data_IF_022903889709
#
_entry.id   IF_022903889709
#
_cell.length_a   1.000
_cell.length_b   1.000
_cell.length_c   1.000
_cell.angle_alpha   90.00
_cell.angle_beta   90.00
_cell.angle_gamma   90.00
#
_symmetry.space_group_name_H-M   'P 1'
#
loop_
_entity.id
_entity.type
_entity.pdbx_description
1 polymer ?
#
# COMPACT_ATOMS: atom_id res chain seq x y z
N UNK A 1 -15.57 15.45 4.96
CA UNK A 1 -15.61 15.44 3.45
C UNK A 1 -16.37 16.00 3.04
N UNK A 2 -16.21 16.77 1.57
CA UNK A 2 -16.86 16.98 0.82
C UNK A 2 -17.75 16.40 -0.21
N UNK A 3 -17.83 15.01 0.36
CA UNK A 3 -18.80 14.07 -0.50
C UNK A 3 -17.78 13.24 -2.00
N UNK A 4 -17.07 13.59 -1.78
CA UNK A 4 -15.54 13.19 -2.61
C UNK A 4 -14.72 12.78 -2.13
N UNK A 5 -14.25 14.15 -1.35
CA UNK A 5 -12.76 13.97 -0.64
C UNK A 5 -12.38 14.27 0.74
N UNK A 6 -11.94 14.01 1.26
CA UNK A 6 -11.68 14.78 3.06
C UNK A 6 -11.15 16.36 2.90
N UNK A 7 -11.70 17.20 3.56
CA UNK A 7 -11.19 18.63 3.59
C UNK A 7 -10.85 18.97 4.49
N UNK A 8 -9.37 19.70 4.89
CA UNK A 8 -9.13 20.44 6.27
C UNK A 8 -10.31 21.50 6.97
N UNK A 9 -10.57 21.18 8.04
CA UNK A 9 -11.31 22.20 8.94
C UNK A 9 -10.45 23.13 9.44
N UNK A 10 -10.45 24.62 8.86
CA UNK A 10 -8.74 25.48 8.93
C UNK A 10 -9.58 25.90 10.51
N UNK A 11 -8.40 25.94 11.52
CA UNK A 11 -9.04 26.20 13.02
C UNK A 11 -9.17 28.01 12.62
N UNK A 12 -10.63 28.32 13.20
CA UNK A 12 -10.37 29.98 12.87
C UNK A 12 -9.30 30.69 13.65
N UNK A 13 -8.48 30.50 14.65
CA UNK A 13 -7.69 31.46 15.60
C UNK A 13 -6.77 31.31 14.54
N UNK A 14 -6.41 30.30 13.97
CA UNK A 14 -4.97 30.18 12.89
C UNK A 14 -5.82 30.59 11.33
N UNK A 15 -6.13 31.42 11.19
CA UNK A 15 -6.89 31.99 10.23
C UNK A 15 -5.72 32.26 8.92
N UNK A 16 -4.48 33.08 9.62
CA UNK A 16 -3.44 33.39 9.03
C UNK A 16 -2.33 32.44 8.55
N UNK A 17 -2.16 31.01 9.00
CA UNK A 17 -1.62 30.01 8.66
C UNK A 17 -1.96 29.19 7.61
N UNK A 18 -0.98 28.93 7.18
CA UNK A 18 -0.75 28.25 5.23
C UNK A 18 -1.88 26.79 5.69
N UNK A 19 -3.00 26.64 5.01
CA UNK A 19 -3.61 25.16 4.93
C UNK A 19 -3.80 24.67 3.36
N UNK A 20 -4.65 23.55 3.14
CA UNK A 20 -4.96 23.29 2.32
C UNK A 20 -6.61 23.61 2.12
N UNK A 21 -6.84 23.58 3.25
CA UNK A 21 -8.76 24.00 3.00
C UNK A 21 -9.72 22.91 2.66
N UNK A 22 -10.31 23.44 0.98
CA UNK A 22 -11.15 22.53 0.20
C UNK A 22 -10.34 22.14 -0.67
N UNK A 23 -9.44 22.15 -0.41
CA UNK A 23 -7.95 21.01 -1.53
C UNK A 23 -7.88 19.71 -1.36
N UNK A 24 -8.00 18.81 -2.45
CA UNK A 24 -7.57 17.63 -2.27
C UNK A 24 -6.41 17.14 -2.10
N UNK A 25 -6.15 16.99 -0.69
CA UNK A 25 -4.22 17.17 -0.38
C UNK A 25 -4.38 15.46 -0.36
N UNK A 26 -3.39 15.25 -0.80
CA UNK A 26 -2.39 13.48 -0.75
C UNK A 26 -2.71 12.59 0.45
N UNK A 27 -2.15 13.03 1.53
CA UNK A 27 -2.46 12.43 2.49
C UNK A 27 -3.28 12.47 3.74
N UNK A 28 -4.40 13.14 2.91
CA UNK A 28 -5.81 13.27 3.87
C UNK A 28 -6.62 11.80 4.23
N UNK A 29 -5.83 10.37 3.76
CA UNK A 29 -6.24 9.20 4.39
C UNK A 29 -5.29 8.29 4.83
N UNK A 30 -3.70 9.34 5.16
CA UNK A 30 -2.84 8.75 5.25
C UNK A 30 -2.62 7.78 6.99
N UNK A 31 -2.98 8.20 7.63
CA UNK A 31 -3.71 7.23 9.05
C UNK A 31 -4.19 6.04 8.70
N UNK A 32 -5.54 5.80 7.39
CA UNK A 32 -5.87 4.34 7.40
C UNK A 32 -4.73 3.75 6.68
N UNK A 33 -4.02 4.07 5.93
CA UNK A 33 -2.22 2.85 5.47
C UNK A 33 -2.25 2.58 6.60
N UNK A 34 -1.57 3.46 7.89
CA UNK A 34 -1.02 3.37 8.93
C UNK A 34 -2.10 1.52 9.82
N UNK A 35 -3.40 2.15 9.80
CA UNK A 35 -4.09 1.43 10.52
C UNK A 35 -3.82 0.07 9.53
N UNK A 36 -3.95 -0.36 8.80
CA UNK A 36 -4.17 -1.16 7.68
C UNK A 36 -2.21 -2.37 7.88
N UNK A 37 -0.94 -1.33 7.85
CA UNK A 37 0.06 -2.37 8.71
C UNK A 37 0.48 -2.22 9.70
N UNK A 38 -0.33 -1.72 10.66
CA UNK A 38 -0.89 -2.29 12.25
C UNK A 38 -1.80 -3.02 12.68
N UNK A 39 -2.93 -3.19 11.75
CA UNK A 39 -3.48 -4.05 11.83
C UNK A 39 -5.01 -3.82 12.52
N UNK A 40 -4.71 -3.02 12.79
CA UNK A 40 -5.69 -1.82 13.66
C UNK A 40 -7.17 -1.73 12.71
N UNK A 41 -7.34 -2.39 10.99
CA UNK A 41 -8.84 -2.36 10.98
C UNK A 41 -9.10 -0.97 10.47
N UNK A 42 -10.42 -0.45 9.64
CA UNK A 42 -11.28 0.63 9.40
C UNK A 42 -11.00 1.39 9.91
N UNK A 43 -10.07 2.60 10.21
CA UNK A 43 -10.80 3.59 11.06
C UNK A 43 -11.65 4.61 10.97
N UNK A 44 -11.90 4.73 9.31
CA UNK A 44 -12.56 5.95 8.64
C UNK A 44 -13.30 4.69 7.97
N UNK A 45 -15.17 5.85 7.41
CA UNK A 45 -15.99 4.71 6.65
C UNK A 45 -15.14 4.62 5.19
N UNK A 46 -14.97 3.06 5.03
CA UNK A 46 -14.56 2.74 3.55
C UNK A 46 -14.88 3.16 2.43
N UNK A 47 -16.23 3.57 2.11
CA UNK A 47 -16.39 3.99 1.13
C UNK A 47 -16.05 5.63 0.69
N UNK A 48 -16.10 6.32 1.33
CA UNK A 48 -15.40 7.74 1.99
C UNK A 48 -14.01 7.64 1.55
N UNK A 49 -13.38 6.46 2.20
CA UNK A 49 -11.41 6.27 1.72
C UNK A 49 -11.52 5.70 0.47
N UNK A 50 -12.10 5.14 0.00
CA UNK A 50 -12.36 4.79 -1.37
C UNK A 50 -12.65 6.10 -2.29
N UNK A 51 -13.43 6.86 -2.23
CA UNK A 51 -13.64 8.10 -2.95
C UNK A 51 -12.47 8.90 -2.89
N UNK A 52 -12.02 8.95 -1.42
CA UNK A 52 -11.20 10.00 -1.45
C UNK A 52 -9.61 9.59 -2.27
N UNK A 53 -9.45 8.35 -2.54
CA UNK A 53 -8.26 7.55 -3.17
C UNK A 53 -8.81 8.22 -4.77
N UNK A 54 -10.23 7.85 -5.24
CA UNK A 54 -9.99 7.95 -6.37
C UNK A 54 -10.01 9.36 -6.91
N UNK A 55 -10.10 10.23 -6.30
CA UNK A 55 -10.26 11.68 -6.06
C UNK A 55 -8.73 12.04 -6.07
N UNK A 56 -7.76 11.49 -5.30
CA UNK A 56 -6.15 11.22 -6.03
C UNK A 56 -6.02 11.39 -6.95
N UNK A 57 -6.27 10.17 -7.86
CA UNK A 57 -5.92 9.95 -9.14
C UNK A 57 -6.56 10.77 -9.75
N UNK A 58 -8.01 11.23 -9.42
CA UNK A 58 -8.71 12.18 -10.41
C UNK A 58 -8.04 13.40 -10.76
N UNK A 59 -7.77 13.61 -9.29
CA UNK A 59 -7.45 15.41 -9.56
C UNK A 59 -6.14 15.63 -8.91
N UNK A 60 -5.12 14.93 -8.36
CA UNK A 60 -3.71 14.89 -8.27
C UNK A 60 -3.04 14.52 -9.09
N UNK A 61 -3.69 13.50 -10.37
CA UNK A 61 -2.45 12.46 -10.88
C UNK A 61 -2.36 13.26 -11.99
N UNK A 62 -1.13 14.10 -12.59
CA UNK A 62 -0.89 14.61 -13.32
C UNK A 62 0.45 13.73 -14.81
N UNK A 63 -0.31 13.51 -15.66
CA UNK A 63 0.37 13.07 -16.48
C UNK A 63 1.76 13.40 -17.19
N UNK A 64 1.62 14.77 -17.32
CA UNK A 64 2.64 15.77 -17.79
C UNK A 64 2.46 16.25 -16.72
N UNK A 65 3.74 16.71 -16.10
CA UNK A 65 4.48 17.96 -15.28
C UNK A 65 4.85 19.12 -16.05
N UNK A 66 5.31 18.85 -17.52
CA UNK A 66 5.70 20.38 -17.84
C UNK A 66 4.04 21.18 -18.10
N UNK A 67 2.95 20.42 -18.62
CA UNK A 67 2.07 20.99 -19.08
C UNK A 67 1.26 21.79 -17.69
N UNK A 68 1.70 21.49 -16.85
CA UNK A 68 0.85 21.67 -15.30
C UNK A 68 1.73 23.20 -15.24
N UNK A 69 3.00 22.79 -14.88
CA UNK A 69 4.15 23.94 -14.76
C UNK A 69 3.79 25.17 -15.38
N UNK A 70 3.32 25.21 -16.74
CA UNK A 70 3.12 25.93 -17.25
C UNK A 70 1.99 27.14 -16.81
N UNK A 71 1.09 26.85 -16.04
CA UNK A 71 0.17 26.82 -14.96
C UNK A 71 0.66 27.44 -13.56
N UNK A 72 1.32 26.48 -13.02
CA UNK A 72 1.97 26.58 -11.63
C UNK A 72 3.50 26.65 -11.43
N UNK A 73 3.91 27.84 -11.92
CA UNK A 73 5.12 27.79 -12.27
C UNK A 73 6.25 27.86 -10.65
N UNK A 74 5.35 28.33 -9.71
CA UNK A 74 6.23 28.41 -8.19
C UNK A 74 6.66 26.98 -7.85
N UNK A 75 7.72 26.78 -7.62
CA UNK A 75 8.09 25.73 -6.20
C UNK A 75 9.65 24.74 -6.73
N UNK A 76 9.73 24.08 -6.31
CA UNK A 76 10.82 22.88 -6.78
C UNK A 76 10.32 21.88 -7.71
N UNK A 77 11.10 22.48 -8.99
CA UNK A 77 11.10 20.91 -9.99
C UNK A 77 11.64 19.44 -9.37
N UNK A 78 10.87 18.68 -8.77
CA UNK A 78 11.23 17.25 -8.52
C UNK A 78 10.87 16.47 -9.87
N UNK A 79 10.26 16.88 -10.44
CA UNK A 79 9.47 16.15 -11.98
C UNK A 79 9.31 17.46 -13.13
N UNK A 80 9.85 17.14 -14.20
CA UNK A 80 9.87 17.90 -15.15
C UNK A 80 9.39 17.61 -16.39
N UNK A 81 9.39 18.31 -17.66
CA UNK A 81 8.23 17.92 -18.87
C UNK A 81 8.51 16.61 -19.20
N UNK A 82 7.43 15.76 -19.50
CA UNK A 82 7.29 14.70 -20.15
C UNK A 82 7.31 13.19 -18.85
N UNK A 83 7.40 14.04 -17.57
CA UNK A 83 7.41 13.11 -16.19
C UNK A 83 5.66 13.27 -15.99
N UNK A 84 5.40 12.05 -15.65
CA UNK A 84 4.17 11.67 -14.70
C UNK A 84 4.07 12.34 -13.01
N UNK A 85 3.58 12.23 -12.41
CA UNK A 85 3.72 12.70 -10.67
C UNK A 85 2.07 12.90 -10.16
N UNK A 86 2.14 12.17 -9.16
CA UNK A 86 0.76 12.48 -8.29
C UNK A 86 1.43 14.33 -7.31
N UNK A 87 0.78 15.00 -7.54
CA UNK A 87 1.32 16.34 -6.66
C UNK A 87 -0.10 16.37 -5.27
N UNK A 88 0.93 17.12 -4.66
CA UNK A 88 0.81 17.11 -3.30
C UNK A 88 -1.04 17.60 -2.74
N UNK A 89 -1.18 18.80 -3.63
CA UNK A 89 -3.17 18.91 -3.65
C UNK A 89 -3.18 19.59 -4.77
N UNK A 90 -4.60 19.68 -4.90
CA UNK A 90 -5.27 20.50 -6.26
C UNK A 90 -6.66 21.03 -5.78
N UNK A 91 -7.26 22.16 -6.33
CA UNK A 91 -8.23 22.59 -5.67
C UNK A 91 -9.49 22.55 -6.52
N UNK A 92 -10.05 21.38 -7.02
CA UNK A 92 -10.31 21.14 -8.29
C UNK A 92 -11.89 21.92 -7.93
N UNK A 93 -12.13 22.03 -7.07
CA UNK A 93 -13.73 22.59 -6.77
C UNK A 93 -13.69 24.39 -6.61
N UNK A 94 -12.48 24.83 -6.82
CA UNK A 94 -12.11 26.21 -6.13
C UNK A 94 -11.82 26.20 -4.69
N UNK A 95 -12.15 27.46 -4.20
CA UNK A 95 -11.59 27.68 -2.63
C UNK A 95 -10.63 28.04 -2.20
N UNK A 96 -9.78 27.74 -2.52
CA UNK A 96 -8.05 27.78 -2.15
C UNK A 96 -8.09 29.54 -2.18
N UNK A 97 -7.78 29.53 -0.26
CA UNK A 97 -7.95 30.58 0.13
C UNK A 97 -6.37 31.92 -0.57
N UNK A 98 -7.26 33.09 -1.30
CA UNK A 98 -5.18 33.84 -2.48
C UNK A 98 -4.50 33.92 -1.67
N UNK A 99 -4.47 34.21 -0.15
CA UNK A 99 -3.74 34.62 1.05
C UNK A 99 -2.42 33.73 0.92
N UNK A 100 -2.89 31.90 1.10
CA UNK A 100 -2.20 30.89 0.73
C UNK A 100 -0.98 31.14 -0.26
N UNK A 101 -0.69 31.85 -1.33
CA UNK A 101 -0.39 32.30 -1.90
C UNK A 101 1.09 32.99 -1.70
N UNK A 102 1.13 33.62 -0.55
CA UNK A 102 1.97 34.79 0.21
C UNK A 102 3.26 33.68 0.87
N UNK A 103 2.58 32.73 1.19
CA UNK A 103 3.23 31.47 2.15
C UNK A 103 4.65 30.90 1.59
N UNK A 104 5.78 30.90 1.96
CA UNK A 104 6.62 30.46 1.69
C UNK A 104 6.47 28.23 1.32
N UNK A 105 5.52 28.26 2.26
CA UNK A 105 5.07 26.62 2.21
C UNK A 105 3.98 26.37 0.97
N UNK A 106 3.91 27.53 0.25
CA UNK A 106 2.50 27.35 -0.90
C UNK A 106 3.24 26.42 -1.87
N UNK A 107 4.43 26.49 -1.86
CA UNK A 107 5.27 25.74 -3.14
C UNK A 107 5.11 24.07 -2.87
N UNK A 108 5.03 23.78 -1.81
CA UNK A 108 4.63 22.59 -1.47
C UNK A 108 3.31 21.38 -2.12
N UNK A 109 2.41 22.39 -2.76
CA UNK A 109 1.31 21.51 -2.61
C UNK A 109 1.16 21.40 -4.54
N UNK A 110 2.52 21.87 -5.17
CA UNK A 110 2.51 21.75 -6.19
C UNK A 110 3.48 20.99 -6.85
N UNK A 111 4.16 20.29 -6.00
CA UNK A 111 5.50 19.21 -6.08
C UNK A 111 5.27 17.96 -5.94
N UNK A 112 6.06 17.06 -6.59
CA UNK A 112 5.85 15.75 -6.90
C UNK A 112 6.71 14.97 -5.70
N UNK A 113 6.55 15.02 -4.38
CA UNK A 113 7.31 14.42 -3.48
C UNK A 113 7.18 12.72 -2.96
N UNK A 114 8.05 11.89 -3.62
CA UNK A 114 7.98 10.56 -4.16
C UNK A 114 7.40 9.70 -2.70
N UNK A 115 7.75 10.19 -1.32
CA UNK A 115 7.55 9.49 -0.48
C UNK A 115 5.77 9.67 -0.16
N UNK A 116 5.01 11.14 -0.48
CA UNK A 116 4.03 10.71 -0.21
C UNK A 116 3.29 10.52 -1.92
N UNK A 117 3.86 10.29 -2.44
CA UNK A 117 3.61 9.36 -3.98
C UNK A 117 3.12 7.93 -3.93
N UNK A 118 4.43 7.45 -3.47
CA UNK A 118 4.41 5.89 -2.27
C UNK A 118 3.43 5.63 -1.38
N UNK A 119 3.20 6.44 -0.54
CA UNK A 119 2.47 6.40 0.43
C UNK A 119 1.22 5.99 -0.09
N UNK A 120 0.31 7.34 -1.14
CA UNK A 120 -0.99 7.10 -1.66
C UNK A 120 -0.78 5.73 -2.69
N UNK A 121 0.15 5.37 -3.28
CA UNK A 121 0.24 3.97 -4.46
C UNK A 121 0.15 2.87 -3.18
N UNK A 122 0.54 3.35 -2.04
CA UNK A 122 0.42 1.84 -1.51
C UNK A 122 -0.92 1.75 -0.71
N UNK A 123 -1.49 2.85 -0.28
CA UNK A 123 -2.94 2.76 -0.07
C UNK A 123 -3.87 2.35 -1.45
N UNK A 124 -3.70 3.06 -2.44
CA UNK A 124 -4.52 2.77 -3.49
C UNK A 124 -4.31 1.02 -3.50
N UNK A 125 -3.28 0.35 -3.72
CA UNK A 125 -2.55 -0.99 -3.88
C UNK A 125 -3.48 -2.31 -3.17
N UNK A 126 -3.38 -1.40 -1.56
CA UNK A 126 -3.81 -2.49 -0.66
C UNK A 126 -5.58 -2.67 -0.88
N UNK A 127 -6.15 -1.23 -1.74
CA UNK A 127 -7.67 -1.68 -1.74
C UNK A 127 -7.89 -2.30 -2.76
N UNK A 128 -6.22 -2.61 -3.80
CA UNK A 128 -6.87 -3.59 -4.81
C UNK A 128 -7.22 -4.87 -4.56
N UNK A 129 -7.75 -5.26 -3.58
CA UNK A 129 -8.11 -6.63 -2.83
C UNK A 129 -9.46 -7.01 -4.01
N UNK A 130 -10.25 -6.27 -3.74
CA UNK A 130 -11.39 -5.52 -4.52
C UNK A 130 -11.41 -4.51 -5.17
N UNK A 131 -10.90 -3.63 -5.12
CA UNK A 131 -11.00 -2.43 -6.64
C UNK A 131 -9.93 -2.17 -7.35
N UNK A 132 -10.22 -3.21 -8.11
CA UNK A 132 -9.32 -3.26 -9.47
C UNK A 132 -8.80 -1.71 -10.31
N UNK A 133 -9.52 -1.10 -9.82
CA UNK A 133 -9.40 0.22 -10.47
C UNK A 133 -8.14 1.21 -9.68
N UNK A 134 -8.54 1.42 -8.06
CA UNK A 134 -7.44 1.66 -7.29
C UNK A 134 -6.46 0.84 -7.61
N UNK A 135 -6.10 -0.58 -7.77
CA UNK A 135 -4.97 -1.36 -7.83
C UNK A 135 -4.58 -0.94 -9.40
N UNK A 136 -4.68 -0.89 -10.22
CA UNK A 136 -4.45 -0.33 -11.63
C UNK A 136 -3.99 1.13 -11.39
N UNK A 137 -4.53 1.76 -10.35
CA UNK A 137 -4.30 3.52 -10.44
C UNK A 137 -3.08 3.88 -9.51
N UNK A 138 -2.88 3.00 -8.40
CA UNK A 138 -1.67 3.07 -7.70
C UNK A 138 -0.40 2.06 -8.46
N UNK A 139 -0.83 1.45 -8.91
CA UNK A 139 0.48 0.49 -10.05
C UNK A 139 0.63 1.80 -10.59
N UNK A 140 -0.19 2.59 -11.38
CA UNK A 140 0.49 3.93 -12.35
C UNK A 140 1.29 4.93 -11.54
N UNK A 141 0.57 5.14 -10.61
CA UNK A 141 1.58 5.74 -9.56
C UNK A 141 3.00 5.79 -9.15
N UNK A 142 3.39 4.19 -9.12
CA UNK A 142 4.77 3.57 -8.64
C UNK A 142 5.22 3.67 -10.19
N UNK A 143 4.55 3.69 -11.24
CA UNK A 143 5.40 3.20 -12.25
C UNK A 143 5.88 4.70 -12.53
N UNK A 144 5.13 5.85 -12.53
CA UNK A 144 5.69 7.03 -12.90
C UNK A 144 6.51 7.76 -12.09
N UNK A 145 6.57 7.40 -10.69
CA UNK A 145 7.98 7.30 -9.90
C UNK A 145 9.27 6.71 -10.43
N UNK A 146 9.14 5.38 -11.34
CA UNK A 146 10.21 4.53 -11.30
C UNK A 146 10.42 5.14 -13.03
N UNK A 147 9.56 5.66 -13.83
CA UNK A 147 9.91 6.52 -14.98
C UNK A 147 10.97 7.51 -14.60
N UNK A 148 10.73 8.12 -13.65
CA UNK A 148 10.68 9.66 -13.30
C UNK A 148 12.36 9.42 -12.84
N UNK A 149 12.63 8.22 -12.65
CA UNK A 149 14.36 7.61 -11.65
C UNK A 149 14.77 6.43 -13.03
N UNK A 150 14.36 6.79 -14.24
CA UNK A 150 15.29 5.85 -15.34
C UNK A 150 16.09 6.00 -15.46
N UNK A 151 17.50 4.95 -15.37
CA UNK A 151 18.70 4.95 -15.04
C UNK A 151 19.11 6.12 -16.81
N UNK A 152 18.37 5.69 -17.47
CA UNK A 152 18.85 6.71 -18.68
C UNK A 152 18.48 8.31 -18.45
N UNK A 153 17.99 8.76 -17.72
CA UNK A 153 17.24 10.25 -16.91
C UNK A 153 18.10 10.64 -16.01
N UNK A 154 17.82 10.14 -14.72
CA UNK A 154 18.35 10.17 -13.17
C UNK A 154 18.50 8.74 -12.75
N UNK A 155 19.50 8.84 -11.95
CA UNK A 155 19.83 7.32 -10.68
C UNK A 155 18.59 7.24 -9.96
N UNK A 156 18.61 5.71 -10.21
CA UNK A 156 17.53 5.37 -9.88
C UNK A 156 17.63 5.00 -8.27
N UNK A 157 18.16 5.28 -7.62
CA UNK A 157 18.08 5.16 -6.19
C UNK A 157 18.28 6.44 -5.51
N UNK A 158 18.44 7.65 -6.45
CA UNK A 158 18.07 8.96 -6.03
C UNK A 158 16.83 9.35 -5.98
N UNK A 159 15.25 9.20 -5.60
CA UNK A 159 14.17 9.93 -5.65
C UNK A 159 14.22 11.13 -4.79
N UNK A 160 14.28 12.12 -5.81
CA UNK A 160 14.25 13.16 -5.19
C UNK A 160 12.66 13.78 -4.48
N UNK A 161 13.36 14.41 -2.94
CA UNK A 161 12.39 14.91 -2.53
C UNK A 161 12.74 15.58 -1.36
N UNK A 162 12.35 16.89 -1.41
CA UNK A 162 12.56 18.11 -0.52
C UNK A 162 14.55 18.54 -0.85
N UNK A 163 15.07 17.31 -1.44
CA UNK A 163 16.82 17.65 -1.53
C UNK A 163 17.00 16.13 -2.28
N UNK A 164 18.45 15.72 -2.84
CA UNK A 164 18.82 14.29 -3.13
C UNK A 164 18.90 13.73 -1.85
N UNK A 165 18.50 12.51 -2.22
CA UNK A 165 18.98 10.93 -1.07
C UNK A 165 17.82 11.09 -0.02
N UNK A 166 16.99 11.36 -0.05
CA UNK A 166 16.31 11.64 0.82
C UNK A 166 15.41 10.59 1.38
N UNK A 167 15.26 10.37 2.50
CA UNK A 167 14.79 8.76 3.10
C UNK A 167 13.19 8.45 3.01
N UNK A 168 12.59 9.61 2.83
CA UNK A 168 11.04 9.51 2.53
C UNK A 168 10.37 8.25 1.72
N UNK A 169 11.68 8.24 0.33
CA UNK A 169 11.43 7.32 -0.39
C UNK A 169 11.25 5.65 -0.65
N UNK A 170 12.05 5.56 0.91
CA UNK A 170 11.71 4.19 1.55
C UNK A 170 10.30 4.10 1.59
N UNK A 171 9.07 4.84 1.32
CA UNK A 171 7.90 4.46 1.57
C UNK A 171 7.14 3.66 0.86
N UNK A 172 8.30 3.51 -0.38
CA UNK A 172 7.79 2.87 -1.32
C UNK A 172 7.98 1.11 -0.50
N UNK A 173 8.59 0.34 -0.07
CA UNK A 173 8.76 -0.58 0.71
C UNK A 173 7.24 -1.10 1.57
N UNK A 174 6.10 -0.02 1.63
CA UNK A 174 4.88 -0.02 1.55
C UNK A 174 4.04 -0.50 0.58
N UNK A 175 4.61 -0.09 -0.65
CA UNK A 175 4.06 -0.59 -2.26
C UNK A 175 4.29 -2.05 -2.08
N UNK A 176 5.32 -2.60 -1.69
CA UNK A 176 5.68 -3.97 -1.87
C UNK A 176 4.97 -4.89 -0.96
N UNK A 177 4.83 -4.13 0.39
CA UNK A 177 4.02 -5.14 0.97
C UNK A 177 2.30 -4.85 1.01
N UNK A 178 1.64 -3.85 0.41
CA UNK A 178 0.81 -3.96 -0.03
C UNK A 178 0.73 -5.11 -1.49
N UNK A 179 1.35 -4.69 -2.44
CA UNK A 179 1.14 -6.24 -2.93
C UNK A 179 0.75 -7.12 -2.96
N UNK A 180 2.11 -7.59 -1.69
CA UNK A 180 2.02 -8.90 -0.98
C UNK A 180 0.39 -9.04 0.28
N UNK A 181 -0.04 -8.26 0.24
CA UNK A 181 -1.14 -8.20 1.27
C UNK A 181 -0.71 -8.87 2.48
N UNK A 182 0.96 -8.60 2.93
CA UNK A 182 1.48 -9.44 4.07
C UNK A 182 0.82 -8.37 5.12
N UNK A 183 0.71 -9.07 6.26
CA UNK A 183 0.41 -8.89 7.24
C UNK A 183 1.28 -9.95 8.81
N UNK A 184 2.01 -9.42 9.65
CA UNK A 184 2.83 -9.78 10.83
C UNK A 184 2.02 -9.30 11.93
N UNK A 185 1.41 -10.35 13.02
CA UNK A 185 1.57 -9.97 14.65
C UNK A 185 2.19 -11.24 15.39
N UNK A 186 3.59 -10.58 15.05
CA UNK A 186 4.16 -11.56 16.15
C UNK A 186 4.07 -12.24 17.35
N UNK A 187 3.70 -10.86 18.50
CA UNK A 187 3.34 -12.18 19.68
C UNK A 187 2.07 -12.63 20.00
N UNK A 188 1.35 -12.73 18.33
CA UNK A 188 0.08 -13.37 18.40
C UNK A 188 0.82 -15.16 17.57
N UNK A 189 2.01 -14.39 17.15
CA UNK A 189 2.63 -15.78 16.20
C UNK A 189 1.97 -15.90 15.21
N UNK A 190 1.13 -14.92 14.44
CA UNK A 190 0.01 -14.52 13.02
C UNK A 190 0.63 -13.80 12.14
N UNK A 191 0.66 -14.66 10.87
CA UNK A 191 1.20 -13.77 9.38
C UNK A 191 -0.04 -14.27 8.56
N UNK A 192 -0.38 -13.05 7.55
CA UNK A 192 -1.32 -13.05 7.15
C UNK A 192 -0.88 -12.91 5.30
N UNK A 193 -1.25 -13.24 4.34
CA UNK A 193 -0.84 -12.96 2.52
C UNK A 193 -2.04 -13.11 2.00
N UNK A 194 -2.24 -12.31 1.74
CA UNK A 194 -3.53 -11.54 0.92
C UNK A 194 -3.00 -11.10 -0.44
N UNK A 195 -2.12 -11.49 -1.77
CA UNK A 195 -1.41 -10.90 -2.90
C UNK A 195 -2.71 -10.54 -3.74
N UNK A 196 -2.40 -8.77 -4.67
CA UNK A 196 -3.11 -8.19 -5.11
C UNK A 196 -2.51 -8.24 -6.28
N UNK A 197 -1.89 -8.83 -6.57
CA UNK A 197 -0.93 -8.77 -7.83
C UNK A 197 -0.70 -10.58 -7.93
N UNK A 198 -1.01 -11.25 -9.12
CA UNK A 198 -1.21 -12.08 -9.72
C UNK A 198 -1.75 -13.27 -8.20
N UNK A 199 -2.63 -13.06 -7.52
CA UNK A 199 -3.06 -14.12 -7.05
C UNK A 199 -3.51 -15.56 -7.12
N UNK A 200 -3.57 -16.03 -7.94
CA UNK A 200 -3.39 -17.38 -8.74
C UNK A 200 -2.21 -17.99 -8.59
N UNK A 201 -0.98 -17.21 -8.95
CA UNK A 201 0.58 -17.91 -8.95
C UNK A 201 1.44 -16.68 -8.06
N UNK A 202 1.63 -16.67 -6.96
CA UNK A 202 2.21 -15.57 -6.35
C UNK A 202 3.64 -15.77 -5.78
N UNK A 203 4.87 -15.11 -5.39
CA UNK A 203 5.88 -15.53 -5.02
C UNK A 203 6.29 -14.35 -4.05
N UNK A 204 6.54 -14.43 -3.16
CA UNK A 204 6.88 -13.18 -2.39
C UNK A 204 8.31 -13.26 -1.68
N UNK A 205 9.29 -12.67 -1.07
CA UNK A 205 9.84 -12.05 0.16
C UNK A 205 9.10 -11.91 1.14
N UNK A 206 9.35 -12.31 2.34
CA UNK A 206 8.93 -12.08 3.51
C UNK A 206 10.27 -11.24 4.70
N UNK A 207 9.40 -10.16 5.73
CA UNK A 207 10.45 -10.19 6.53
C UNK A 207 9.68 -10.10 8.08
N UNK A 208 10.34 -10.61 8.42
CA UNK A 208 9.55 -10.47 10.30
C UNK A 208 10.63 -10.60 11.40
N UNK A 209 10.27 -10.06 12.97
CA UNK A 209 11.10 -9.60 13.61
C UNK A 209 12.25 -10.83 13.97
N UNK A 210 12.24 -12.14 13.73
CA UNK A 210 13.49 -12.90 13.95
C UNK A 210 14.11 -13.62 12.60
N UNK A 211 13.65 -13.59 11.31
CA UNK A 211 13.83 -14.05 9.99
C UNK A 211 13.22 -13.50 8.78
N UNK A 212 13.42 -14.10 7.94
CA UNK A 212 12.84 -13.67 6.58
C UNK A 212 12.80 -15.08 5.77
N UNK A 213 12.01 -15.14 4.90
CA UNK A 213 11.41 -16.12 4.39
C UNK A 213 11.05 -15.93 2.65
N UNK A 214 10.38 -16.92 2.45
CA UNK A 214 9.49 -17.12 0.66
C UNK A 214 8.10 -17.44 1.05
N UNK A 215 7.24 -16.60 0.84
CA UNK A 215 6.14 -17.20 0.53
C UNK A 215 5.35 -17.56 -0.82
N UNK A 216 4.68 -18.52 -1.19
CA UNK A 216 4.34 -18.88 -2.03
C UNK A 216 2.89 -19.64 -2.71
N UNK A 217 2.20 -19.18 -3.44
CA UNK A 217 0.98 -20.12 -3.33
C UNK A 217 0.35 -19.94 -4.68
N UNK A 218 -0.01 -20.94 -5.08
CA UNK A 218 -0.83 -21.23 -6.87
C UNK A 218 -2.22 -22.12 -6.07
N UNK A 219 -3.04 -21.64 -7.29
CA UNK A 219 -4.32 -22.02 -7.70
C UNK A 219 -4.17 -22.55 -8.16
N UNK A 220 -5.29 -23.65 -8.78
CA UNK A 220 -5.25 -24.59 -9.18
C UNK A 220 -6.95 -25.17 -9.14
N UNK A 221 -7.61 -24.87 -10.16
CA UNK A 221 -9.22 -25.20 -10.11
C UNK A 221 -9.87 -25.18 -8.69
N UNK A 222 -10.26 -25.64 -7.92
CA UNK A 222 -10.88 -25.41 -6.12
C UNK A 222 -9.87 -25.64 -5.28
N UNK A 223 -8.35 -26.21 -5.76
CA UNK A 223 -7.65 -26.16 -4.86
C UNK A 223 -6.11 -24.78 -4.93
N UNK A 224 -6.34 -24.57 -3.81
CA UNK A 224 -5.15 -23.57 -3.10
C UNK A 224 -3.92 -24.48 -2.55
N UNK A 225 -2.72 -23.98 -3.41
CA UNK A 225 -1.60 -24.81 -2.24
C UNK A 225 -0.70 -23.49 -1.75
N UNK A 226 -0.56 -23.15 -0.87
CA UNK A 226 0.57 -22.38 -0.04
C UNK A 226 1.75 -23.16 0.80
N UNK A 227 2.80 -22.23 0.14
CA UNK A 227 4.01 -22.57 1.18
C UNK A 227 4.58 -21.14 1.99
N UNK A 228 4.90 -21.81 3.20
CA UNK A 228 6.33 -21.12 4.00
C UNK A 228 7.45 -21.09 3.88
N UNK A 229 8.62 -20.66 3.50
CA UNK A 229 9.97 -21.49 3.55
C UNK A 229 11.03 -20.68 4.25
N UNK A 230 11.05 -21.08 5.27
CA UNK A 230 12.47 -20.07 6.04
C UNK A 230 13.66 -19.88 5.41
N UNK A 231 14.26 -19.08 4.74
CA UNK A 231 15.66 -18.98 4.06
C UNK A 231 16.42 -18.58 5.67
N UNK A 232 16.64 -17.32 6.80
CA UNK A 232 17.58 -17.04 7.79
C UNK A 232 16.18 -16.53 9.43
N UNK A 233 16.67 -17.27 10.32
CA UNK A 233 16.16 -17.07 11.00
C UNK A 233 15.31 -17.92 11.68
N UNK A 234 13.86 -17.71 12.56
CA UNK A 234 13.10 -18.17 12.57
C UNK A 234 11.75 -17.36 12.50
N UNK A 235 10.66 -18.55 12.60
CA UNK A 235 9.20 -18.03 12.35
C UNK A 235 7.98 -18.62 13.43
N UNK A 236 8.18 -18.02 14.97
CA UNK A 236 6.69 -18.73 15.09
C UNK A 236 5.48 -18.25 15.00
N UNK A 237 4.91 -19.58 14.82
CA UNK A 237 3.14 -19.13 13.74
C UNK A 237 2.33 -20.06 15.21
N UNK A 238 1.12 -19.64 15.55
CA UNK A 238 -0.40 -20.32 15.71
C UNK A 238 -1.28 -20.10 14.58
N UNK A 239 -1.05 -18.90 13.68
CA UNK A 239 -1.89 -18.99 12.24
C UNK A 239 -1.45 -18.33 11.11
N UNK A 240 -2.02 -19.25 10.14
CA UNK A 240 -1.81 -18.23 9.32
C UNK A 240 -2.98 -17.82 8.57
N UNK A 241 -2.81 -16.85 7.74
CA UNK A 241 -3.96 -16.22 7.36
C UNK A 241 -3.75 -16.00 5.56
N UNK A 242 -4.88 -16.60 4.85
CA UNK A 242 -4.54 -16.30 3.72
C UNK A 242 -5.79 -15.86 2.97
N UNK A 243 -5.85 -14.76 2.35
CA UNK A 243 -6.65 -13.33 1.44
C UNK A 243 -6.87 -14.99 0.12
N UNK A 244 -8.29 -14.84 -0.43
CA UNK A 244 -8.30 -16.01 -1.40
C UNK A 244 -9.65 -15.25 -2.23
N UNK A 245 -9.47 -15.84 -3.02
CA UNK A 245 -10.52 -15.55 -4.50
C UNK A 245 -11.11 -16.35 -3.95
N UNK A 246 -12.15 -17.13 -3.89
CA UNK A 246 -12.41 -17.58 -3.78
C UNK A 246 -14.08 -17.15 -3.29
N UNK A 247 -15.39 -17.77 -4.03
CA UNK A 247 -16.85 -16.69 -4.16
C UNK A 247 -17.45 -17.89 -3.21
N UNK A 248 -16.88 -19.72 -2.83
CA UNK A 248 -17.49 -20.66 -1.94
C UNK A 248 -16.37 -20.51 -0.56
N UNK A 249 -16.83 -20.99 0.43
CA UNK A 249 -15.64 -21.40 1.48
C UNK A 249 -15.13 -22.18 0.94
N UNK A 250 -13.66 -22.45 1.77
CA UNK A 250 -13.14 -23.59 1.53
C UNK A 250 -13.40 -24.88 2.71
N UNK A 251 -13.64 -26.14 2.27
CA UNK A 251 -14.02 -26.97 3.07
C UNK A 251 -13.20 -27.39 3.80
N UNK A 252 -11.81 -27.40 3.53
CA UNK A 252 -10.84 -28.56 4.54
C UNK A 252 -9.59 -27.62 4.19
N UNK A 253 -8.64 -28.44 5.13
CA UNK A 253 -7.11 -27.67 5.24
C UNK A 253 -6.16 -29.27 5.14
N UNK A 254 -5.15 -29.45 4.60
CA UNK A 254 -4.08 -30.24 4.77
C UNK A 254 -2.96 -29.60 4.73
N UNK A 255 -1.95 -29.74 6.39
CA UNK A 255 -1.22 -28.72 6.30
C UNK A 255 0.30 -30.38 6.76
N UNK A 256 1.17 -29.95 6.26
CA UNK A 256 2.71 -30.36 6.34
C UNK A 256 3.76 -29.57 7.09
N UNK A 257 4.36 -29.84 7.60
CA UNK A 257 5.84 -29.27 8.15
C UNK A 257 6.95 -30.39 7.84
N UNK A 258 7.89 -29.60 7.20
CA UNK A 258 8.75 -30.88 6.35
C UNK A 258 8.52 -32.26 5.84
N UNK A 259 7.30 -32.09 5.61
CA UNK A 259 6.51 -33.49 5.09
C UNK A 259 5.82 -33.97 6.29
N UNK A 260 5.94 -33.79 7.41
CA UNK A 260 4.91 -34.17 8.33
C UNK A 260 3.95 -33.83 8.54
N UNK A 261 2.99 -34.35 8.50
CA UNK A 261 1.20 -33.63 8.82
C UNK A 261 0.96 -32.50 10.34
N UNK A 262 0.63 -31.53 10.46
CA UNK A 262 0.27 -30.79 11.31
C UNK A 262 -1.08 -30.76 11.55
N UNK A 263 -1.59 -31.27 12.80
CA UNK A 263 -2.86 -30.50 13.51
C UNK A 263 -3.70 -29.55 13.44
N UNK A 264 -4.17 -28.97 12.13
CA UNK A 264 -5.10 -27.88 11.80
C UNK A 264 -6.55 -27.10 11.87
N UNK A 265 -7.20 -26.40 12.10
CA UNK A 265 -8.15 -26.22 11.85
C UNK A 265 -8.12 -25.41 11.19
N UNK A 266 -9.50 -24.73 9.61
CA UNK A 266 -9.87 -23.90 9.20
C UNK A 266 -10.88 -23.21 9.67
N UNK A 267 -10.72 -21.53 9.55
CA UNK A 267 -11.60 -20.66 9.83
C UNK A 267 -11.77 -20.24 8.52
N UNK A 268 -13.17 -19.89 7.70
CA UNK A 268 -13.59 -19.41 6.82
C UNK A 268 -13.59 -17.44 7.53
N UNK A 269 -13.45 -16.52 6.60
CA UNK A 269 -13.70 -14.89 6.49
C UNK A 269 -14.27 -14.60 5.35
N UNK A 270 -15.09 -13.51 5.25
CA UNK A 270 -15.68 -12.69 4.35
C UNK A 270 -14.49 -13.00 3.48
N UNK A 271 -13.82 -12.47 3.15
CA UNK A 271 -12.22 -12.02 2.29
C UNK A 271 -11.14 -13.35 2.26
N UNK A 272 -11.51 -14.31 2.94
CA UNK A 272 -9.89 -15.20 3.09
C UNK A 272 -10.74 -16.34 3.94
N UNK A 273 -9.37 -17.17 4.08
CA UNK A 273 -9.48 -17.69 5.41
C UNK A 273 -8.67 -17.85 6.52
N UNK A 274 -8.07 -18.43 7.67
CA UNK A 274 -7.54 -18.40 8.66
C UNK A 274 -7.06 -20.03 8.89
N UNK A 275 -5.55 -20.46 8.40
CA UNK A 275 -5.09 -22.05 9.43
C UNK A 275 -5.14 -21.32 10.75
N UNK A 276 -5.69 -22.49 11.65
CA UNK A 276 -5.36 -22.19 13.24
C UNK A 276 -4.86 -23.69 13.69
N UNK A 277 -3.19 -23.35 13.72
CA UNK A 277 -2.49 -24.61 14.20
C UNK A 277 -2.80 -24.84 16.09
N UNK A 278 -2.93 -26.25 15.90
CA UNK A 278 -3.56 -26.65 17.62
C UNK A 278 -2.66 -26.69 18.49
N UNK A 279 -1.94 -26.83 18.14
CA UNK A 279 0.10 -26.59 18.74
C UNK A 279 0.34 -25.19 18.20
N UNK A 280 1.61 -24.34 19.20
CA UNK A 280 2.54 -23.75 17.95
C UNK A 280 3.34 -24.21 17.14
N UNK A 281 3.57 -23.67 16.30
CA UNK A 281 4.80 -24.28 15.25
C UNK A 281 6.38 -22.98 15.49
N UNK A 282 7.15 -23.12 15.38
CA UNK A 282 8.25 -22.97 15.00
C UNK A 282 9.30 -23.16 13.64
N UNK A 283 9.15 -22.32 12.98
CA UNK A 283 9.54 -23.05 11.43
C UNK A 283 11.00 -22.31 11.15
N UNK A 284 12.35 -23.02 10.71
CA UNK A 284 13.75 -22.60 10.57
C UNK A 284 13.74 -23.34 9.25
N UNK A 285 14.90 -22.50 8.98
CA UNK A 285 15.32 -23.19 7.26
C UNK A 285 15.53 -24.63 7.54
N UNK A 286 15.14 -25.13 5.72
CA UNK A 286 15.07 -26.56 5.69
C UNK A 286 13.62 -27.15 6.14
N UNK A 287 12.40 -26.49 6.54
CA UNK A 287 11.32 -27.00 7.69
C UNK A 287 10.16 -26.25 6.57
N UNK A 288 10.05 -26.88 5.23
CA UNK A 288 8.65 -25.83 4.83
C UNK A 288 7.24 -26.22 5.49
N UNK A 289 6.35 -25.14 5.54
CA UNK A 289 5.10 -25.26 5.78
C UNK A 289 4.58 -25.07 4.75
N UNK A 290 3.77 -26.44 4.47
CA UNK A 290 2.97 -26.62 3.26
C UNK A 290 1.83 -26.89 3.67
N UNK A 291 0.32 -25.91 3.01
CA UNK A 291 -1.16 -26.22 3.07
C UNK A 291 -1.82 -26.27 1.62
N UNK A 292 -2.42 -27.42 1.85
CA UNK A 292 -3.25 -27.45 0.61
C UNK A 292 -4.70 -27.38 0.96
N UNK A 293 -5.37 -26.58 0.20
CA UNK A 293 -6.80 -26.14 0.34
C UNK A 293 -8.16 -26.15 -0.31
N UNK A 294 -8.77 -26.94 0.18
CA UNK A 294 -9.73 -27.68 -1.16
C UNK A 294 -11.58 -27.51 -0.83
#
# INVERSE_FOLDING_TARGET
>A
DNGEYFIQREDPAHAKEVGVGPGCYIDQVFGQTWAHWLGLGALFDRRRTLSALRALWKYNFVPDIGAFRKQFPRGRWYATAGDAGLIMCSWPKGGQNPAFKDHWQYMYFNECMTGFEWQAAAHMIWEGRDQADLLQDGLAVARAIHDRYDARLRNPFNEIECSDHYARAMASYGAYQAVCGFNCHGPHGHVEFAPRLTPHDFRAAFVTAEGWGTFAQRKVRDRLDASLEIQHGTLRLRSVGLGTLWSAGIAGVHVTLAGQPVPARLVNKENGATIIFSDPLTLAPGQPLRAALV
#
